data_IF_896247215930
#
_entry.id   IF_896247215930
#
_cell.length_a   1.000
_cell.length_b   1.000
_cell.length_c   1.000
_cell.angle_alpha   90.00
_cell.angle_beta   90.00
_cell.angle_gamma   90.00
#
_symmetry.space_group_name_H-M   'P 1'
#
loop_
_entity.id
_entity.type
_entity.pdbx_description
1 polymer ?
#
# COMPACT_ATOMS: atom_id res chain seq x y z
N UNK A 1 -8.06 106.48 -97.59
CA UNK A 1 -8.33 104.76 -97.41
C UNK A 1 -9.70 104.99 -96.53
N UNK A 2 -10.50 104.45 -96.85
CA UNK A 2 -11.74 104.79 -96.51
C UNK A 2 -12.16 103.86 -95.38
N UNK A 3 -12.11 103.39 -94.67
CA UNK A 3 -12.70 102.12 -93.57
C UNK A 3 -14.14 102.03 -94.06
N UNK A 4 -14.42 101.14 -95.20
CA UNK A 4 -16.20 100.69 -94.73
C UNK A 4 -16.67 99.53 -94.13
N UNK A 5 -16.81 99.76 -92.47
CA UNK A 5 -17.41 99.11 -91.95
C UNK A 5 -18.31 98.23 -92.18
N UNK A 6 -17.92 96.39 -92.61
CA UNK A 6 -19.32 95.49 -93.08
C UNK A 6 -20.21 95.82 -91.80
N UNK A 7 -21.27 95.09 -91.72
CA UNK A 7 -22.59 95.12 -90.80
C UNK A 7 -22.93 94.02 -91.39
N UNK A 8 -22.34 92.60 -90.12
CA UNK A 8 -23.26 91.40 -90.34
C UNK A 8 -24.48 91.75 -89.63
N UNK A 9 -25.28 91.29 -90.60
CA UNK A 9 -26.86 91.43 -89.88
C UNK A 9 -27.12 90.01 -89.35
N UNK A 10 -27.72 89.21 -88.12
CA UNK A 10 -27.79 88.29 -87.51
C UNK A 10 -29.00 87.30 -88.36
N UNK A 11 -28.74 86.43 -89.17
CA UNK A 11 -29.89 85.63 -89.53
C UNK A 11 -31.43 85.00 -89.14
N UNK A 12 -31.14 85.26 -87.61
CA UNK A 12 -32.63 84.92 -86.81
C UNK A 12 -32.84 86.45 -87.01
N UNK A 13 -32.94 87.48 -87.05
CA UNK A 13 -34.00 88.69 -87.26
C UNK A 13 -34.12 88.86 -88.54
N UNK A 14 -33.37 88.58 -89.22
CA UNK A 14 -33.71 88.08 -90.80
C UNK A 14 -35.34 87.18 -90.93
N UNK A 15 -35.01 86.28 -90.51
CA UNK A 15 -36.04 84.95 -90.46
C UNK A 15 -37.33 85.72 -89.85
N UNK A 16 -37.37 85.75 -88.67
CA UNK A 16 -37.96 86.80 -87.98
C UNK A 16 -38.71 87.85 -88.55
N UNK A 17 -38.39 89.07 -88.93
CA UNK A 17 -38.34 89.98 -89.57
C UNK A 17 -39.36 89.61 -91.37
N UNK A 18 -38.69 88.39 -92.15
CA UNK A 18 -39.61 87.92 -93.15
C UNK A 18 -41.19 87.68 -93.14
N UNK A 19 -40.85 86.79 -91.63
CA UNK A 19 -42.52 85.86 -91.04
C UNK A 19 -43.30 87.14 -90.60
N UNK A 20 -42.71 88.12 -90.02
CA UNK A 20 -43.82 89.38 -89.82
C UNK A 20 -44.13 89.98 -90.76
N UNK A 21 -43.26 90.63 -91.85
CA UNK A 21 -43.69 91.26 -93.18
C UNK A 21 -44.34 90.30 -94.02
N UNK A 22 -44.21 88.91 -94.27
CA UNK A 22 -45.25 87.72 -94.07
C UNK A 22 -46.37 87.62 -94.16
N UNK A 23 -46.59 87.74 -92.47
CA UNK A 23 -47.45 87.77 -91.70
C UNK A 23 -48.79 88.74 -91.98
N UNK A 24 -47.81 90.18 -92.32
CA UNK A 24 -48.76 91.47 -92.59
C UNK A 24 -49.68 91.54 -93.87
N UNK A 25 -48.31 90.81 -94.93
CA UNK A 25 -48.77 90.91 -96.30
C UNK A 25 -49.71 89.67 -96.63
N UNK A 26 -49.69 88.72 -95.63
CA UNK A 26 -50.75 87.87 -96.12
C UNK A 26 -52.27 88.44 -95.47
N UNK A 27 -52.26 88.95 -94.23
CA UNK A 27 -53.25 89.58 -93.68
C UNK A 27 -54.26 90.65 -94.20
N UNK A 28 -53.39 91.39 -95.86
CA UNK A 28 -54.38 92.28 -96.78
C UNK A 28 -55.08 91.14 -97.25
N UNK A 29 -54.97 90.01 -97.48
CA UNK A 29 -55.88 89.55 -98.76
C UNK A 29 -56.77 88.06 -97.86
N UNK A 30 -57.68 88.62 -97.81
CA UNK A 30 -59.21 87.75 -97.29
C UNK A 30 -59.09 86.31 -98.63
N UNK A 31 -59.22 85.57 -98.26
CA UNK A 31 -59.99 84.17 -99.13
C UNK A 31 -60.22 83.14 -98.56
N UNK A 32 -61.42 83.01 -98.38
CA UNK A 32 -62.44 81.74 -97.75
C UNK A 32 -63.07 81.49 -98.94
N UNK A 33 -63.36 79.82 -98.52
CA UNK A 33 -64.17 79.15 -99.32
C UNK A 33 -65.36 78.89 -98.54
N UNK A 34 -66.64 78.98 -98.99
CA UNK A 34 -68.05 78.86 -98.42
C UNK A 34 -68.32 78.12 -99.95
N UNK A 35 -69.12 76.53 -99.21
CA UNK A 35 -69.75 75.68 -100.45
C UNK A 35 -68.89 75.27 -101.56
N UNK A 36 -67.61 75.07 -101.23
CA UNK A 36 -66.69 74.83 -102.63
C UNK A 36 -66.38 75.55 -103.02
N UNK A 37 -66.73 77.39 -102.85
CA UNK A 37 -66.64 78.75 -103.82
C UNK A 37 -65.22 79.54 -103.09
N UNK A 38 -64.87 79.99 -103.66
CA UNK A 38 -63.63 80.95 -103.31
C UNK A 38 -63.86 82.50 -103.07
N UNK A 39 -64.09 82.79 -102.71
CA UNK A 39 -63.84 84.64 -102.35
C UNK A 39 -63.16 85.59 -101.48
N UNK A 40 -62.49 86.10 -102.62
CA UNK A 40 -61.33 87.30 -102.00
C UNK A 40 -61.61 88.59 -102.06
N UNK A 41 -61.18 89.32 -101.08
CA UNK A 41 -61.49 90.68 -100.34
C UNK A 41 -62.48 90.75 -100.02
N UNK A 42 -63.25 89.89 -98.71
CA UNK A 42 -64.61 90.60 -98.20
C UNK A 42 -65.59 90.08 -99.13
N UNK A 43 -65.43 89.18 -99.41
CA UNK A 43 -66.49 88.51 -100.82
C UNK A 43 -66.96 89.87 -102.04
N UNK A 44 -66.08 90.33 -101.89
CA UNK A 44 -65.73 91.33 -103.57
C UNK A 44 -65.98 90.79 -104.63
N UNK A 45 -65.21 89.53 -104.94
CA UNK A 45 -65.03 88.53 -106.11
C UNK A 45 -65.27 86.91 -105.63
N UNK A 46 -65.87 86.78 -106.44
CA UNK A 46 -66.11 85.25 -106.94
C UNK A 46 -64.91 84.46 -107.47
N UNK A 47 -64.00 83.72 -106.91
CA UNK A 47 -63.00 83.24 -107.66
C UNK A 47 -62.54 82.02 -108.12
N UNK A 48 -62.46 81.35 -109.31
CA UNK A 48 -61.80 80.39 -109.36
C UNK A 48 -60.98 79.65 -109.96
N UNK A 49 -59.86 79.01 -109.48
CA UNK A 49 -58.49 78.88 -109.74
C UNK A 49 -58.15 77.59 -110.99
N UNK A 50 -56.96 77.47 -111.89
CA UNK A 50 -57.35 76.72 -112.88
C UNK A 50 -57.21 77.06 -114.17
N UNK A 51 -57.00 78.52 -114.33
CA UNK A 51 -56.89 79.13 -115.75
C UNK A 51 -55.71 80.30 -115.99
N UNK A 52 -55.54 81.07 -117.20
CA UNK A 52 -54.71 82.08 -117.70
C UNK A 52 -55.28 83.27 -116.93
N UNK A 53 -56.57 83.48 -116.77
CA UNK A 53 -56.92 85.11 -116.53
C UNK A 53 -56.28 85.37 -114.84
N UNK A 54 -55.95 86.75 -115.41
CA UNK A 54 -55.26 87.62 -113.84
C UNK A 54 -56.38 88.14 -113.55
N UNK A 55 -56.74 88.40 -112.27
CA UNK A 55 -57.14 89.62 -111.71
C UNK A 55 -56.52 90.66 -110.71
N UNK A 56 -56.51 92.17 -110.74
CA UNK A 56 -55.47 93.07 -110.65
C UNK A 56 -56.65 93.84 -109.96
N UNK A 57 -56.33 93.57 -108.24
CA UNK A 57 -56.84 94.18 -107.38
C UNK A 57 -56.40 94.84 -106.18
N UNK A 58 -56.22 96.23 -106.25
CA UNK A 58 -55.72 97.15 -104.76
C UNK A 58 -54.58 96.71 -104.67
N UNK A 59 -53.64 97.11 -105.93
CA UNK A 59 -51.83 96.69 -105.47
C UNK A 59 -51.52 94.62 -105.68
N UNK A 60 -52.66 94.18 -105.76
CA UNK A 60 -52.47 92.58 -105.27
C UNK A 60 -52.93 92.01 -107.02
N UNK A 61 -52.07 91.42 -107.84
CA UNK A 61 -51.62 90.78 -108.68
C UNK A 61 -52.25 89.05 -108.55
N UNK A 62 -53.27 88.54 -108.50
CA UNK A 62 -53.80 87.21 -108.72
C UNK A 62 -54.07 86.70 -110.08
N UNK A 63 -52.92 85.92 -111.00
CA UNK A 63 -53.10 85.15 -111.60
C UNK A 63 -53.35 83.43 -111.88
N UNK A 64 -53.24 83.04 -112.49
CA UNK A 64 -53.92 81.77 -112.34
C UNK A 64 -55.45 80.94 -112.25
N UNK A 65 -56.13 82.33 -112.23
CA UNK A 65 -57.53 82.01 -112.17
C UNK A 65 -58.31 81.68 -113.61
N UNK A 66 -58.83 80.74 -113.61
CA UNK A 66 -59.76 79.99 -114.36
C UNK A 66 -60.92 81.41 -114.63
N UNK A 67 -61.71 81.56 -113.66
CA UNK A 67 -62.76 82.80 -113.47
C UNK A 67 -63.33 83.48 -112.24
N UNK A 68 -63.45 84.96 -112.28
CA UNK A 68 -63.33 85.80 -111.51
C UNK A 68 -64.72 86.54 -111.96
N UNK A 69 -66.02 86.87 -110.83
CA UNK A 69 -67.14 87.80 -110.93
C UNK A 69 -66.85 88.70 -109.76
N UNK A 70 -67.56 89.66 -110.12
CA UNK A 70 -67.76 90.56 -109.28
C UNK A 70 -68.93 90.80 -108.85
N UNK A 71 -68.93 90.59 -107.26
CA UNK A 71 -70.64 89.96 -106.38
C UNK A 71 -71.48 91.20 -106.52
N UNK A 72 -72.47 91.22 -106.18
CA UNK A 72 -73.53 91.81 -106.47
C UNK A 72 -73.95 92.64 -105.24
N UNK A 73 -74.31 93.93 -103.99
CA UNK A 73 -74.50 94.16 -103.02
C UNK A 73 -75.63 93.09 -102.21
N UNK A 74 -76.21 92.62 -102.85
CA UNK A 74 -77.31 91.38 -102.08
C UNK A 74 -76.28 90.13 -102.04
N UNK A 75 -75.77 89.93 -102.95
CA UNK A 75 -74.57 88.59 -103.27
C UNK A 75 -73.98 88.72 -101.99
N UNK A 76 -73.10 90.11 -101.93
CA UNK A 76 -72.10 90.40 -101.09
C UNK A 76 -72.73 90.19 -99.63
N UNK A 77 -73.87 90.40 -98.97
CA UNK A 77 -74.55 90.42 -97.89
C UNK A 77 -74.71 88.67 -97.48
N UNK A 78 -75.25 87.96 -98.59
CA UNK A 78 -75.67 86.67 -98.42
C UNK A 78 -74.47 86.25 -97.92
N UNK A 79 -73.37 86.56 -98.70
CA UNK A 79 -71.84 85.87 -98.55
C UNK A 79 -71.61 86.48 -97.16
N UNK A 80 -71.63 87.38 -96.78
CA UNK A 80 -70.97 88.39 -95.00
C UNK A 80 -72.22 87.30 -94.46
N UNK A 81 -73.26 87.14 -94.27
CA UNK A 81 -74.45 86.28 -93.33
C UNK A 81 -73.74 84.94 -93.43
N UNK A 82 -73.45 84.44 -94.64
CA UNK A 82 -72.74 82.93 -94.59
C UNK A 82 -71.51 82.81 -93.41
N UNK A 83 -70.85 83.55 -93.90
CA UNK A 83 -69.03 83.91 -93.48
C UNK A 83 -69.64 83.88 -92.05
N UNK A 84 -70.37 84.95 -90.99
CA UNK A 84 -70.78 85.14 -89.92
C UNK A 84 -71.28 83.52 -89.77
N UNK A 85 -72.01 82.87 -89.80
CA UNK A 85 -72.92 81.85 -89.40
C UNK A 85 -71.68 80.49 -89.46
N UNK A 86 -70.87 80.60 -90.50
CA UNK A 86 -69.93 79.14 -90.19
C UNK A 86 -68.72 79.88 -89.32
N UNK A 87 -68.58 81.49 -89.16
CA UNK A 87 -67.76 81.71 -88.09
C UNK A 87 -67.95 81.03 -86.35
N UNK A 88 -69.17 81.37 -86.37
CA UNK A 88 -70.16 80.92 -85.31
C UNK A 88 -70.03 79.17 -84.98
N UNK A 89 -69.97 78.25 -86.13
CA UNK A 89 -70.14 77.23 -86.30
C UNK A 89 -68.20 76.78 -85.85
N UNK A 90 -67.61 77.21 -86.40
CA UNK A 90 -66.42 76.85 -85.98
C UNK A 90 -65.64 77.17 -84.88
N UNK A 91 -66.21 78.28 -84.09
CA UNK A 91 -66.07 78.60 -82.69
C UNK A 91 -67.08 78.11 -81.81
N UNK A 92 -68.28 77.12 -82.03
CA UNK A 92 -69.06 76.69 -81.02
C UNK A 92 -67.50 74.89 -81.16
N UNK A 93 -67.38 74.42 -82.22
CA UNK A 93 -66.70 73.58 -82.62
C UNK A 93 -64.74 73.54 -82.00
N UNK A 94 -64.59 74.84 -81.40
CA UNK A 94 -63.27 75.01 -80.85
C UNK A 94 -63.71 75.11 -79.78
N UNK A 95 -65.00 75.56 -78.92
CA UNK A 95 -65.26 75.44 -77.75
C UNK A 95 -65.75 74.16 -77.42
N UNK A 96 -66.19 73.05 -78.44
CA UNK A 96 -65.83 71.61 -77.87
C UNK A 96 -64.75 70.84 -77.90
N UNK A 97 -64.12 70.73 -79.18
CA UNK A 97 -62.86 70.62 -79.17
C UNK A 97 -61.93 70.72 -77.52
N UNK A 98 -62.07 72.06 -77.28
CA UNK A 98 -61.40 72.40 -75.67
C UNK A 98 -62.16 71.94 -74.70
N UNK A 99 -63.07 71.74 -74.56
CA UNK A 99 -63.99 70.64 -73.46
C UNK A 99 -63.89 69.36 -73.72
N UNK A 100 -63.25 68.88 -74.67
CA UNK A 100 -62.61 67.57 -75.14
C UNK A 100 -61.75 67.40 -74.34
N UNK A 101 -60.50 68.40 -75.33
CA UNK A 101 -59.57 67.91 -74.42
C UNK A 101 -59.36 68.43 -73.11
N UNK A 102 -59.68 69.19 -72.47
CA UNK A 102 -60.44 69.15 -70.86
C UNK A 102 -60.49 67.77 -70.39
N UNK A 103 -61.50 67.50 -70.86
CA UNK A 103 -61.94 66.10 -70.31
C UNK A 103 -61.03 64.71 -70.33
N UNK A 104 -60.41 65.13 -71.56
CA UNK A 104 -59.48 64.36 -71.64
C UNK A 104 -57.36 64.20 -70.70
N UNK A 105 -57.78 65.23 -70.88
CA UNK A 105 -56.72 65.56 -69.93
C UNK A 105 -56.98 65.16 -68.65
N UNK A 106 -57.84 65.54 -67.65
CA UNK A 106 -58.58 65.63 -66.83
C UNK A 106 -58.37 63.63 -66.19
N UNK A 107 -58.47 63.27 -67.28
CA UNK A 107 -58.62 61.09 -67.51
C UNK A 107 -57.19 61.04 -67.39
N UNK A 108 -56.28 61.37 -68.26
CA UNK A 108 -55.23 61.06 -68.11
C UNK A 108 -54.43 61.42 -66.81
N UNK A 109 -54.87 62.85 -65.97
CA UNK A 109 -54.18 63.34 -64.74
C UNK A 109 -54.57 61.70 -63.75
N UNK A 110 -56.30 61.76 -63.87
CA UNK A 110 -56.39 60.61 -62.76
C UNK A 110 -55.72 59.34 -63.01
N UNK A 111 -55.86 58.74 -64.37
CA UNK A 111 -55.29 57.45 -64.43
C UNK A 111 -53.75 57.12 -63.79
N UNK A 112 -52.46 58.73 -64.36
CA UNK A 112 -51.86 58.82 -63.69
C UNK A 112 -51.54 58.52 -62.25
N UNK A 113 -52.41 59.24 -61.50
CA UNK A 113 -52.57 59.58 -60.15
C UNK A 113 -53.35 57.70 -60.13
N UNK A 114 -53.86 57.38 -60.47
CA UNK A 114 -54.12 55.79 -60.09
C UNK A 114 -52.90 54.98 -60.10
N UNK A 115 -52.06 55.13 -61.42
CA UNK A 115 -50.71 54.18 -61.26
C UNK A 115 -49.79 54.68 -60.61
N UNK A 116 -49.60 55.86 -60.15
CA UNK A 116 -48.67 56.32 -59.27
C UNK A 116 -49.23 55.51 -58.13
N UNK A 117 -50.19 55.51 -56.93
CA UNK A 117 -50.84 54.83 -56.10
C UNK A 117 -50.65 53.38 -56.71
N UNK A 118 -50.41 53.12 -57.36
CA UNK A 118 -50.59 51.29 -57.30
C UNK A 118 -48.73 51.29 -57.32
N UNK A 119 -48.48 51.73 -57.78
CA UNK A 119 -46.62 51.53 -57.51
C UNK A 119 -46.61 51.57 -56.40
N UNK A 120 -46.55 52.54 -55.50
CA UNK A 120 -46.83 52.83 -54.26
C UNK A 120 -47.41 52.06 -53.20
N UNK A 121 -48.41 51.62 -53.77
CA UNK A 121 -49.18 49.88 -52.60
C UNK A 121 -48.11 48.94 -53.11
N UNK A 122 -47.88 48.56 -53.84
CA UNK A 122 -46.79 47.66 -54.76
C UNK A 122 -45.36 47.54 -53.76
N UNK A 123 -45.05 48.96 -53.78
CA UNK A 123 -43.67 49.52 -52.53
C UNK A 123 -43.49 48.89 -51.93
N UNK A 124 -44.64 49.45 -51.09
CA UNK A 124 -45.16 49.41 -49.56
C UNK A 124 -45.01 47.44 -48.85
N UNK A 125 -45.88 47.09 -50.02
CA UNK A 125 -45.95 45.57 -49.58
C UNK A 125 -44.78 44.50 -50.09
N UNK A 126 -43.91 45.08 -50.75
CA UNK A 126 -42.64 44.39 -50.92
C UNK A 126 -41.59 44.83 -49.75
N UNK A 127 -41.85 46.01 -49.30
CA UNK A 127 -40.95 46.48 -48.06
C UNK A 127 -41.55 45.65 -46.90
N UNK A 128 -42.92 45.94 -46.95
CA UNK A 128 -43.36 44.93 -45.54
C UNK A 128 -42.99 43.17 -45.46
N UNK A 129 -43.28 42.51 -46.96
CA UNK A 129 -42.50 41.07 -46.59
C UNK A 129 -40.95 41.45 -46.59
N UNK A 130 -40.07 42.06 -47.13
CA UNK A 130 -38.77 42.64 -46.90
C UNK A 130 -38.62 42.26 -45.13
N UNK A 131 -39.58 42.90 -44.66
CA UNK A 131 -38.76 43.14 -43.01
C UNK A 131 -39.58 41.77 -42.27
N UNK A 132 -40.23 41.29 -42.76
CA UNK A 132 -41.06 40.44 -42.22
C UNK A 132 -39.93 38.90 -42.82
N UNK A 133 -39.25 38.79 -43.32
CA UNK A 133 -38.18 38.47 -44.18
C UNK A 133 -37.12 38.53 -43.12
N UNK A 134 -36.56 39.52 -42.68
CA UNK A 134 -35.83 39.89 -42.10
C UNK A 134 -36.16 39.29 -40.17
N UNK A 135 -37.23 40.15 -39.73
CA UNK A 135 -37.78 39.19 -38.45
C UNK A 135 -37.63 37.52 -38.27
N UNK A 136 -37.58 37.45 -39.24
CA UNK A 136 -37.97 35.69 -39.43
C UNK A 136 -36.53 34.87 -39.20
N UNK A 137 -35.70 35.80 -40.30
CA UNK A 137 -34.17 35.57 -39.92
C UNK A 137 -33.79 35.63 -38.53
N UNK A 138 -34.01 36.50 -38.13
CA UNK A 138 -33.19 37.10 -37.04
C UNK A 138 -33.94 36.03 -35.21
N UNK A 139 -35.52 36.08 -35.46
CA UNK A 139 -35.70 34.73 -34.33
C UNK A 139 -35.13 33.56 -34.95
N UNK A 140 -34.67 32.85 -36.22
CA UNK A 140 -34.11 31.83 -36.26
C UNK A 140 -32.81 31.70 -35.89
N UNK A 141 -32.00 32.81 -36.45
CA UNK A 141 -30.74 33.13 -35.55
C UNK A 141 -30.49 33.05 -33.84
N UNK A 142 -31.59 33.85 -33.25
CA UNK A 142 -31.91 33.94 -31.75
C UNK A 142 -31.47 32.59 -31.44
N UNK A 143 -32.90 31.26 -31.85
CA UNK A 143 -33.22 30.07 -31.69
C UNK A 143 -32.15 29.27 -31.86
N UNK A 144 -31.50 29.12 -32.80
CA UNK A 144 -29.67 28.88 -32.95
C UNK A 144 -28.87 29.08 -32.29
N UNK A 145 -28.88 30.19 -31.97
CA UNK A 145 -28.19 30.67 -30.34
C UNK A 145 -28.38 30.14 -29.26
N UNK A 146 -29.37 30.30 -29.10
CA UNK A 146 -30.01 29.36 -27.85
C UNK A 146 -29.84 28.12 -27.59
N UNK A 147 -30.27 27.32 -28.88
CA UNK A 147 -29.58 26.01 -28.77
C UNK A 147 -28.25 25.53 -28.67
N UNK A 148 -27.57 26.35 -28.93
CA UNK A 148 -25.74 26.41 -28.92
C UNK A 148 -25.43 26.46 -27.44
N UNK A 149 -26.04 27.69 -27.20
CA UNK A 149 -26.06 27.76 -25.32
C UNK A 149 -26.12 26.64 -24.35
N UNK A 150 -27.58 26.06 -25.28
CA UNK A 150 -28.02 24.95 -24.23
C UNK A 150 -27.39 23.56 -23.88
N UNK A 151 -26.88 23.58 -25.46
CA UNK A 151 -25.64 22.53 -25.89
C UNK A 151 -24.31 22.63 -25.01
N UNK A 152 -23.90 23.76 -25.01
CA UNK A 152 -22.52 24.24 -24.16
C UNK A 152 -22.81 24.27 -22.59
N UNK A 153 -23.97 24.34 -22.05
CA UNK A 153 -24.21 23.85 -20.81
C UNK A 153 -24.66 22.86 -20.57
N UNK A 154 -25.23 22.04 -21.83
CA UNK A 154 -25.46 20.26 -21.31
C UNK A 154 -23.80 19.40 -21.12
N UNK A 155 -22.94 20.21 -22.20
CA UNK A 155 -21.50 19.49 -21.85
C UNK A 155 -20.85 20.25 -20.61
N UNK A 156 -21.10 20.69 -20.55
CA UNK A 156 -20.27 21.68 -19.18
C UNK A 156 -21.20 21.00 -17.75
N UNK A 157 -21.92 20.50 -18.07
CA UNK A 157 -23.05 19.79 -16.57
C UNK A 157 -22.15 18.45 -16.90
N UNK A 158 -21.88 17.85 -18.39
CA UNK A 158 -21.16 16.61 -18.53
C UNK A 158 -19.62 16.30 -17.67
N UNK A 159 -19.65 17.51 -18.35
CA UNK A 159 -17.88 17.51 -17.58
C UNK A 159 -17.67 17.52 -16.35
N UNK A 160 -18.76 18.42 -15.38
CA UNK A 160 -18.58 18.57 -13.88
C UNK A 160 -18.83 16.92 -13.52
N UNK A 161 -20.17 16.30 -13.81
CA UNK A 161 -20.33 14.93 -13.44
C UNK A 161 -19.26 14.02 -13.34
N UNK A 162 -18.59 14.06 -14.33
CA UNK A 162 -17.92 13.16 -14.69
C UNK A 162 -16.08 13.69 -13.82
N UNK A 163 -15.82 15.16 -13.66
CA UNK A 163 -14.93 15.16 -12.65
C UNK A 163 -15.39 14.79 -11.12
N UNK A 164 -16.72 14.86 -10.54
CA UNK A 164 -17.30 14.18 -9.15
C UNK A 164 -17.57 13.02 -9.37
N UNK A 165 -17.50 12.25 -10.62
CA UNK A 165 -17.22 10.39 -10.29
C UNK A 165 -15.80 10.10 -10.25
N UNK A 166 -14.67 10.73 -11.10
CA UNK A 166 -13.67 10.98 -10.68
C UNK A 166 -13.30 11.17 -9.17
N UNK A 167 -13.18 12.47 -8.94
CA UNK A 167 -13.42 12.55 -7.23
C UNK A 167 -13.54 11.37 -6.45
N UNK A 168 -14.87 10.84 -6.49
CA UNK A 168 -15.32 9.48 -5.74
C UNK A 168 -14.75 8.34 -5.69
N UNK A 169 -14.16 8.04 -7.34
CA UNK A 169 -13.82 6.58 -7.22
C UNK A 169 -12.35 7.40 -6.53
N UNK A 170 -11.25 7.90 -6.58
CA UNK A 170 -10.28 8.54 -6.46
C UNK A 170 -10.48 8.50 -4.20
N UNK A 171 -11.32 8.98 -3.92
CA UNK A 171 -11.53 8.49 -2.56
C UNK A 171 -11.57 7.24 -2.16
N UNK A 172 -12.80 6.69 -2.68
CA UNK A 172 -12.98 5.01 -2.27
C UNK A 172 -11.41 4.39 -2.46
N UNK A 173 -11.17 4.48 -3.71
CA UNK A 173 -9.38 3.90 -3.78
C UNK A 173 -8.71 4.44 -2.52
N UNK A 174 -8.19 5.72 -2.05
CA UNK A 174 -7.95 5.86 -0.78
C UNK A 174 -8.59 5.43 0.49
N UNK A 175 -9.42 5.23 0.48
CA UNK A 175 -10.34 4.40 1.76
C UNK A 175 -10.02 2.83 1.93
N UNK A 176 -9.81 2.20 0.37
CA UNK A 176 -9.30 1.05 0.49
C UNK A 176 -8.14 0.74 0.52
N UNK A 177 -7.23 1.90 0.54
CA UNK A 177 -5.50 1.74 0.51
C UNK A 177 -5.46 2.21 2.36
N UNK A 178 -5.97 2.53 2.69
CA UNK A 178 -6.12 2.44 4.21
C UNK A 178 -6.79 1.55 5.11
N UNK A 179 -7.61 1.08 4.46
CA UNK A 179 -8.40 -0.13 5.23
C UNK A 179 -6.85 -1.21 5.32
N UNK A 180 -6.51 -1.36 4.17
CA UNK A 180 -5.41 -2.39 3.81
C UNK A 180 -4.49 -2.39 4.81
N UNK A 181 -3.85 -0.79 4.89
CA UNK A 181 -3.02 -0.27 5.74
C UNK A 181 -3.75 -0.79 7.20
N UNK A 182 -4.39 -0.85 7.80
CA UNK A 182 -4.72 -0.98 9.25
C UNK A 182 -4.73 -2.23 9.35
N UNK A 183 -5.28 -2.95 8.25
CA UNK A 183 -5.37 -4.65 8.21
C UNK A 183 -3.81 -4.93 8.26
N UNK A 184 -3.08 -4.85 7.84
CA UNK A 184 -1.79 -5.18 8.08
C UNK A 184 -1.16 -4.21 9.32
N UNK A 185 -1.27 -3.66 9.86
CA UNK A 185 -1.24 -2.80 10.85
C UNK A 185 -1.69 -3.95 12.12
N UNK A 186 -2.65 -4.48 12.61
CA UNK A 186 -3.22 -5.27 13.29
C UNK A 186 -2.75 -6.81 13.08
N UNK A 187 -2.60 -7.14 11.90
CA UNK A 187 -1.40 -8.41 11.81
C UNK A 187 -0.19 -8.34 12.14
N UNK A 188 0.15 -6.97 12.21
CA UNK A 188 1.90 -6.85 12.66
C UNK A 188 1.46 -6.89 14.00
N UNK A 189 0.55 -6.53 14.57
CA UNK A 189 0.44 -6.89 16.12
C UNK A 189 -0.07 -7.76 16.44
N UNK A 190 -0.48 -8.93 15.96
CA UNK A 190 -0.84 -10.02 16.23
C UNK A 190 0.46 -10.76 16.42
N UNK A 191 0.84 -10.97 15.22
CA UNK A 191 2.25 -11.36 14.63
C UNK A 191 3.29 -11.26 16.12
N UNK A 192 3.36 -9.92 16.67
CA UNK A 192 3.94 -9.45 18.37
C UNK A 192 3.58 -10.17 19.34
N UNK A 193 2.31 -9.92 19.10
CA UNK A 193 1.55 -10.77 20.45
C UNK A 193 1.86 -12.28 20.39
N UNK A 194 1.95 -12.59 19.56
CA UNK A 194 2.11 -14.72 19.44
C UNK A 194 3.42 -14.46 19.56
N UNK A 195 4.44 -13.84 19.41
CA UNK A 195 5.77 -13.60 19.38
C UNK A 195 6.03 -13.84 20.99
N UNK A 196 5.32 -12.37 21.61
CA UNK A 196 5.22 -12.27 23.14
C UNK A 196 4.91 -13.23 24.16
N UNK A 197 4.18 -14.19 23.90
CA UNK A 197 3.22 -15.84 24.05
C UNK A 197 4.41 -16.72 24.09
N UNK A 198 4.76 -16.50 23.02
CA UNK A 198 6.05 -18.06 22.51
C UNK A 198 7.07 -17.39 23.66
N UNK A 199 7.92 -16.51 23.51
CA UNK A 199 8.70 -16.00 24.65
C UNK A 199 8.33 -16.16 25.90
N UNK A 200 7.35 -15.88 26.13
CA UNK A 200 6.52 -16.04 27.84
C UNK A 200 6.86 -17.48 28.35
N UNK A 201 5.74 -18.81 27.36
CA UNK A 201 6.15 -20.15 26.81
C UNK A 201 7.30 -20.57 27.55
N UNK A 202 8.93 -19.77 26.80
CA UNK A 202 9.89 -20.59 26.70
C UNK A 202 10.15 -20.31 27.84
N UNK A 203 10.15 -18.81 28.39
CA UNK A 203 10.44 -18.40 29.76
C UNK A 203 10.27 -19.74 30.98
N UNK A 204 8.69 -20.10 30.86
CA UNK A 204 7.87 -21.02 31.82
C UNK A 204 8.75 -22.24 31.45
N UNK A 205 8.92 -22.66 30.67
CA UNK A 205 9.76 -24.10 29.96
C UNK A 205 11.14 -24.13 30.75
N UNK A 206 11.77 -22.98 30.55
CA UNK A 206 12.86 -22.74 31.57
C UNK A 206 12.82 -22.74 32.86
N UNK A 207 11.82 -22.18 33.48
CA UNK A 207 11.69 -22.00 35.06
C UNK A 207 11.37 -23.17 35.26
N UNK A 208 10.70 -24.19 34.54
CA UNK A 208 10.46 -25.71 35.02
C UNK A 208 11.37 -26.82 35.03
N UNK A 209 12.24 -26.57 34.09
CA UNK A 209 13.68 -27.19 33.90
C UNK A 209 14.52 -26.90 35.01
N UNK A 210 14.77 -25.50 35.37
CA UNK A 210 15.63 -25.20 36.25
C UNK A 210 14.63 -25.71 37.80
N UNK A 211 13.45 -25.74 38.37
CA UNK A 211 12.92 -25.96 39.07
C UNK A 211 13.21 -27.38 39.13
N UNK A 212 13.07 -28.38 38.54
CA UNK A 212 13.07 -29.84 37.98
C UNK A 212 14.66 -30.30 37.86
N UNK A 213 15.63 -29.51 37.58
CA UNK A 213 17.11 -29.46 37.88
C UNK A 213 17.25 -29.40 39.70
N UNK A 214 16.56 -27.99 40.20
CA UNK A 214 16.65 -28.03 42.08
C UNK A 214 16.13 -29.21 42.37
N UNK A 215 14.93 -30.06 42.42
CA UNK A 215 14.36 -31.19 42.53
C UNK A 215 15.35 -31.82 42.78
N UNK A 216 15.80 -32.64 41.38
CA UNK A 216 17.63 -33.29 41.25
C UNK A 216 18.24 -33.20 41.75
N UNK A 217 18.37 -32.37 42.22
CA UNK A 217 20.21 -31.85 42.84
C UNK A 217 19.50 -32.12 44.30
N UNK A 218 18.31 -31.54 44.79
CA UNK A 218 18.02 -31.65 46.24
C UNK A 218 17.67 -33.62 46.71
N UNK A 219 17.06 -34.20 45.96
CA UNK A 219 17.00 -35.51 45.79
C UNK A 219 18.39 -36.32 45.80
N UNK A 220 19.39 -35.73 44.95
CA UNK A 220 20.78 -36.21 44.89
C UNK A 220 21.51 -36.06 46.48
N UNK A 221 21.34 -34.67 46.72
CA UNK A 221 21.89 -34.87 48.06
C UNK A 221 21.49 -35.24 49.13
N UNK A 222 20.14 -35.53 49.49
CA UNK A 222 19.21 -36.54 49.91
C UNK A 222 19.79 -37.85 50.12
N UNK A 223 19.97 -38.55 48.95
CA UNK A 223 20.54 -39.98 48.80
C UNK A 223 21.96 -39.50 49.17
N UNK A 224 22.80 -39.27 48.75
CA UNK A 224 23.86 -38.36 49.20
C UNK A 224 24.06 -38.77 50.59
N UNK A 225 23.50 -37.83 51.58
CA UNK A 225 23.11 -37.93 53.05
C UNK A 225 22.65 -39.27 53.26
N UNK A 226 21.58 -39.57 52.83
CA UNK A 226 21.99 -41.44 53.23
C UNK A 226 22.78 -42.17 53.30
N UNK A 227 23.01 -42.49 51.91
CA UNK A 227 24.93 -43.31 51.80
C UNK A 227 25.61 -42.71 53.33
N UNK A 228 25.81 -41.50 53.26
CA UNK A 228 27.16 -40.71 54.18
C UNK A 228 26.11 -41.33 55.86
N UNK A 229 24.79 -41.75 56.23
CA UNK A 229 24.75 -41.96 57.09
C UNK A 229 24.54 -43.13 57.28
N UNK A 230 24.25 -44.21 56.54
CA UNK A 230 24.79 -45.96 55.85
C UNK A 230 25.94 -46.13 56.29
N UNK A 231 26.91 -45.44 56.11
CA UNK A 231 28.67 -45.46 55.67
C UNK A 231 28.48 -45.41 57.37
N UNK A 232 28.47 -43.99 57.71
CA UNK A 232 28.63 -43.45 59.59
C UNK A 232 27.61 -45.21 60.36
N UNK A 233 26.88 -45.89 60.03
CA UNK A 233 26.40 -47.08 60.80
C UNK A 233 27.07 -47.97 60.49
N UNK A 234 27.83 -48.52 59.65
CA UNK A 234 28.49 -49.39 58.66
C UNK A 234 30.16 -49.23 59.66
N UNK A 235 30.33 -47.67 60.02
CA UNK A 235 31.52 -47.60 60.56
C UNK A 235 31.21 -47.98 62.00
N UNK A 236 30.48 -47.30 62.66
CA UNK A 236 29.78 -48.16 63.83
C UNK A 236 29.73 -49.27 64.36
N UNK A 237 29.16 -50.13 63.44
CA UNK A 237 28.80 -51.55 63.51
C UNK A 237 30.58 -52.45 63.00
N UNK A 238 31.43 -52.00 62.74
CA UNK A 238 32.75 -51.98 62.48
C UNK A 238 33.64 -51.69 63.78
N UNK A 239 33.37 -50.61 64.64
CA UNK A 239 33.88 -50.36 65.51
C UNK A 239 33.63 -51.27 67.10
N UNK A 240 31.90 -51.58 66.61
CA UNK A 240 31.76 -52.53 67.54
C UNK A 240 31.58 -53.90 67.72
N UNK A 241 32.09 -54.18 66.51
CA UNK A 241 32.67 -55.57 66.07
C UNK A 241 34.21 -55.77 66.56
N UNK A 242 34.86 -54.95 66.47
CA UNK A 242 36.07 -54.56 66.89
C UNK A 242 36.27 -54.37 68.43
N UNK A 243 35.56 -53.74 68.82
CA UNK A 243 35.84 -54.13 70.39
C UNK A 243 34.54 -54.87 71.02
N UNK A 244 34.14 -55.97 69.91
CA UNK A 244 33.29 -57.38 70.86
C UNK A 244 34.57 -58.05 70.63
N UNK A 245 35.63 -58.03 69.25
CA UNK A 245 36.73 -59.26 69.39
C UNK A 245 37.52 -59.01 70.05
N UNK A 246 37.86 -57.14 70.56
CA UNK A 246 38.94 -57.17 71.62
C UNK A 246 38.49 -57.68 73.24
N UNK A 247 36.98 -57.57 73.06
CA UNK A 247 36.76 -58.21 74.35
C UNK A 247 37.15 -60.02 74.35
N UNK A 248 36.85 -60.53 73.39
CA UNK A 248 36.47 -61.80 73.21
C UNK A 248 38.15 -62.25 73.00
N UNK A 249 39.05 -61.40 72.60
CA UNK A 249 40.55 -61.60 72.87
C UNK A 249 40.89 -61.63 74.40
N UNK A 250 40.69 -60.19 74.94
CA UNK A 250 41.01 -60.19 76.36
C UNK A 250 39.90 -61.74 77.15
N UNK A 251 39.25 -62.68 77.48
CA UNK A 251 38.55 -62.85 77.71
C UNK A 251 39.38 -64.64 77.51
N UNK A 252 39.80 -64.67 76.05
CA UNK A 252 40.60 -65.86 75.81
C UNK A 252 41.97 -66.08 76.35
N UNK A 253 42.64 -64.46 76.39
CA UNK A 253 43.82 -64.36 77.51
C UNK A 253 43.94 -64.46 78.92
N UNK A 254 42.55 -64.22 79.46
CA UNK A 254 41.97 -64.43 80.81
C UNK A 254 41.65 -65.88 81.09
N UNK A 255 41.24 -66.77 80.19
CA UNK A 255 41.11 -68.47 80.13
C UNK A 255 42.93 -68.83 80.31
N UNK A 256 43.47 -68.53 79.21
CA UNK A 256 44.64 -69.14 79.10
C UNK A 256 45.32 -68.79 80.27
N UNK A 257 45.32 -67.52 80.91
CA UNK A 257 46.29 -67.58 82.37
C UNK A 257 45.76 -68.53 83.33
N UNK A 258 44.70 -68.60 83.50
CA UNK A 258 43.60 -69.99 84.51
C UNK A 258 44.21 -71.02 84.09
N UNK A 259 44.05 -71.33 83.01
CA UNK A 259 44.57 -72.81 82.36
C UNK A 259 46.33 -72.95 82.81
N UNK A 260 46.93 -71.61 83.09
CA UNK A 260 48.60 -72.23 83.08
C UNK A 260 48.46 -72.06 84.57
N UNK A 261 48.01 -71.15 85.00
CA UNK A 261 47.86 -71.00 86.42
C UNK A 261 47.51 -72.71 87.19
N UNK A 262 46.50 -73.34 86.62
CA UNK A 262 46.50 -74.84 86.98
C UNK A 262 47.23 -75.81 86.38
N UNK A 263 47.91 -75.43 85.04
CA UNK A 263 49.22 -76.27 84.74
C UNK A 263 50.21 -76.17 85.87
N UNK A 264 50.41 -74.71 86.29
CA UNK A 264 51.75 -74.76 87.09
C UNK A 264 51.16 -75.00 88.81
N UNK A 265 49.87 -75.39 89.01
CA UNK A 265 49.82 -75.83 90.10
C UNK A 265 49.71 -77.56 90.54
N UNK A 266 49.50 -77.94 89.19
CA UNK A 266 49.63 -79.22 88.79
C UNK A 266 50.83 -79.80 88.66
N UNK A 267 51.87 -78.99 88.74
CA UNK A 267 53.11 -79.31 88.14
C UNK A 267 54.05 -78.98 89.60
N UNK A 268 53.17 -78.14 90.38
CA UNK A 268 54.20 -77.87 92.57
C UNK A 268 53.51 -79.01 92.80
N UNK A 269 52.05 -79.61 92.21
CA UNK A 269 51.42 -81.47 93.30
C UNK A 269 52.75 -82.50 92.96
N UNK A 270 52.81 -82.79 91.65
CA UNK A 270 53.78 -83.80 91.22
C UNK A 270 55.33 -83.56 91.64
N UNK A 271 55.72 -82.00 91.77
CA UNK A 271 57.13 -81.99 92.50
C UNK A 271 57.08 -82.34 93.90
N UNK A 272 55.90 -82.20 94.65
CA UNK A 272 55.96 -82.22 95.73
C UNK A 272 55.81 -84.28 96.11
N UNK A 273 55.13 -84.58 95.55
CA UNK A 273 54.92 -86.20 95.36
C UNK A 273 56.06 -86.98 94.87
N UNK A 274 56.75 -86.34 94.16
CA UNK A 274 58.19 -86.78 93.65
C UNK A 274 59.28 -86.80 94.85
N UNK A 275 59.27 -85.98 95.59
CA UNK A 275 59.79 -85.35 97.04
C UNK A 275 59.70 -86.49 97.75
N UNK A 276 58.18 -86.05 98.06
CA UNK A 276 57.74 -87.02 99.31
C UNK A 276 58.42 -88.64 99.13
N UNK A 277 58.43 -89.01 97.70
CA UNK A 277 59.16 -90.58 97.68
C UNK A 277 60.32 -90.29 97.49
N UNK A 278 61.50 -89.80 97.48
CA UNK A 278 62.78 -89.33 97.16
C UNK A 278 63.05 -89.77 98.74
N UNK A 279 62.33 -88.84 99.62
CA UNK A 279 62.49 -88.56 101.04
C UNK A 279 62.28 -90.25 101.24
N UNK A 280 61.49 -90.87 101.19
CA UNK A 280 60.74 -91.99 101.99
C UNK A 280 61.61 -93.42 100.99
N UNK A 281 62.71 -93.19 100.40
CA UNK A 281 63.86 -93.92 99.40
C UNK A 281 65.09 -93.58 100.17
N UNK A 282 65.18 -91.98 100.75
CA UNK A 282 66.44 -92.28 101.11
C UNK A 282 66.88 -92.12 102.83
N UNK A 283 65.57 -92.34 103.26
CA UNK A 283 65.21 -93.23 104.72
C UNK A 283 65.30 -94.37 104.97
N UNK A 284 65.03 -95.52 103.53
CA UNK A 284 64.83 -96.86 103.60
C UNK A 284 66.74 -97.28 103.26
N UNK A 285 67.65 -96.24 102.20
CA UNK A 285 68.75 -96.61 102.33
C UNK A 285 69.51 -96.38 103.30
N UNK A 286 69.40 -95.58 104.04
CA UNK A 286 70.19 -94.73 105.59
C UNK A 286 69.53 -96.15 106.75
N UNK A 287 68.81 -97.05 106.42
CA UNK A 287 68.03 -97.85 107.27
C UNK A 287 69.45 -99.26 106.71
N UNK A 288 69.76 -99.34 105.52
CA UNK A 288 69.94 -100.27 104.84
C UNK A 288 71.81 -100.10 105.46
N UNK A 289 72.01 -98.95 105.03
CA UNK A 289 73.60 -98.29 105.37
C UNK A 289 73.87 -98.68 107.34
N UNK A 290 72.86 -98.32 108.25
CA UNK A 290 72.76 -98.62 109.59
C UNK A 290 73.16 -100.31 109.80
N UNK A 291 72.19 -101.17 108.96
CA UNK A 291 72.14 -102.45 109.39
C UNK A 291 73.35 -103.12 108.87
N UNK A 292 74.06 -102.61 107.28
CA UNK A 292 75.56 -103.21 106.71
C UNK A 292 76.65 -102.30 107.81
N UNK A 293 76.61 -101.44 108.50
CA UNK A 293 77.52 -100.69 109.59
C UNK A 293 77.84 -102.22 111.01
N UNK A 294 76.24 -102.23 111.35
CA UNK A 294 76.09 -103.25 112.45
C UNK A 294 76.97 -104.64 112.66
N UNK A 295 76.23 -104.97 111.23
CA UNK A 295 77.05 -106.20 110.73
C UNK A 295 78.56 -106.23 110.86
N UNK A 296 79.07 -104.94 110.10
CA UNK A 296 80.40 -105.00 110.09
C UNK A 296 81.11 -105.06 111.54
N UNK A 297 80.42 -104.56 112.63
CA UNK A 297 80.47 -104.47 114.13
C UNK A 297 80.99 -105.50 114.54
N UNK A 298 80.03 -106.12 114.38
CA UNK A 298 79.49 -107.86 114.86
C UNK A 298 80.80 -108.70 114.20
N UNK A 299 81.43 -108.35 113.12
CA UNK A 299 82.15 -109.27 111.94
C UNK A 299 83.06 -109.24 112.89
N UNK A 300 83.83 -107.41 112.85
CA UNK A 300 85.21 -107.58 113.50
C UNK A 300 85.09 -107.71 115.10
N UNK A 301 84.39 -108.02 115.76
CA UNK A 301 84.10 -108.27 117.01
C UNK A 301 84.57 -109.76 117.12
N UNK A 302 83.87 -110.86 115.89
CA UNK A 302 84.14 -112.04 115.90
C UNK A 302 85.50 -112.33 115.16
N UNK A 303 86.19 -111.52 114.48
CA UNK A 303 87.45 -111.98 114.00
C UNK A 303 88.44 -111.20 114.73
N UNK A 304 88.82 -110.47 116.07
CA UNK A 304 89.04 -110.51 117.37
C UNK A 304 89.21 -111.49 118.35
N UNK A 305 88.08 -111.50 118.59
CA UNK A 305 87.85 -112.84 119.36
C UNK A 305 88.42 -114.21 118.96
N UNK A 306 88.81 -114.57 117.46
CA UNK A 306 89.11 -115.50 117.14
C UNK A 306 90.93 -115.29 116.84
N UNK A 307 91.27 -113.96 116.62
CA UNK A 307 92.69 -113.95 117.12
C UNK A 307 93.38 -113.82 118.03
N UNK A 308 92.50 -113.57 119.48
CA UNK A 308 92.91 -114.34 120.63
C UNK A 308 92.63 -114.93 121.13
N UNK A 309 91.84 -116.40 120.15
CA UNK A 309 92.06 -117.66 120.51
C UNK A 309 93.41 -118.17 120.29
N UNK A 310 93.69 -117.97 118.73
CA UNK A 310 94.33 -117.94 118.01
C UNK A 310 95.93 -118.09 118.86
N UNK A 311 96.49 -116.88 119.52
CA UNK A 311 97.79 -116.15 119.90
C UNK A 311 97.54 -116.71 121.54
N UNK A 312 96.52 -117.22 122.27
CA UNK A 312 96.21 -118.23 123.18
C UNK A 312 96.79 -119.51 123.15
N UNK A 313 96.53 -119.93 122.12
CA UNK A 313 96.89 -121.47 121.76
C UNK A 313 98.12 -121.80 121.25
N UNK A 314 98.77 -120.75 120.79
CA UNK A 314 100.69 -120.23 120.57
C UNK A 314 101.27 -120.22 121.43
N UNK A 315 100.55 -119.18 122.62
CA UNK A 315 100.99 -119.12 124.05
C UNK A 315 101.51 -120.62 124.43
N UNK A 316 100.62 -121.39 124.78
CA UNK A 316 100.25 -122.13 125.30
C UNK A 316 101.02 -123.81 124.59
N UNK A 317 101.39 -123.57 123.36
CA UNK A 317 102.50 -124.67 122.40
C UNK A 317 103.82 -123.80 122.96
N UNK A 318 103.88 -122.86 123.24
CA UNK A 318 105.30 -122.35 123.13
C UNK A 318 105.30 -122.51 124.85
N UNK A 319 104.85 -122.81 125.61
CA UNK A 319 104.95 -122.74 127.24
C UNK A 319 105.74 -124.66 127.44
N UNK A 320 104.52 -125.28 126.63
CA UNK A 320 104.49 -127.02 126.42
C UNK A 320 106.03 -127.75 125.90
N UNK A 321 106.59 -126.70 124.83
CA UNK A 321 107.88 -126.92 124.00
C UNK A 321 108.53 -126.32 125.35
N UNK A 322 108.50 -125.21 126.25
CA UNK A 322 109.72 -124.67 127.07
C UNK A 322 109.47 -126.18 128.19
N UNK A 323 108.32 -126.27 128.37
CA UNK A 323 108.79 -127.57 129.59
C UNK A 323 109.21 -128.87 128.81
N UNK A 324 109.14 -129.24 127.59
CA UNK A 324 110.10 -130.12 126.86
C UNK A 324 111.36 -130.57 127.37
N UNK A 325 111.78 -128.92 126.65
CA UNK A 325 113.22 -128.68 127.37
C UNK A 325 113.78 -128.92 127.98
N UNK A 326 113.49 -128.06 129.30
CA UNK A 326 113.47 -127.75 130.38
C UNK A 326 113.45 -129.10 131.02
N UNK A 327 112.44 -130.08 131.19
CA UNK A 327 112.62 -131.82 131.42
C UNK A 327 113.84 -132.79 130.75
N UNK A 328 114.00 -132.49 129.07
CA UNK A 328 114.80 -133.26 128.52
C UNK A 328 116.30 -132.38 129.08
N UNK A 329 116.78 -131.18 129.34
CA UNK A 329 118.09 -130.79 130.09
C UNK A 329 117.96 -131.22 131.32
N UNK A 330 117.12 -131.48 132.57
CA UNK A 330 116.75 -131.98 133.30
C UNK A 330 117.22 -133.47 133.36
N UNK A 331 116.79 -134.56 132.55
CA UNK A 331 117.18 -135.63 132.61
C UNK A 331 118.89 -136.16 131.91
N UNK A 332 119.12 -134.86 131.20
CA UNK A 332 120.60 -134.80 130.79
C UNK A 332 121.26 -134.76 132.05
N UNK A 333 121.22 -133.68 133.01
CA UNK A 333 121.81 -133.26 134.09
C UNK A 333 121.95 -134.64 135.15
N UNK A 334 121.27 -135.44 135.27
CA UNK A 334 121.17 -137.01 135.59
C UNK A 334 121.93 -138.03 135.25
N UNK A 335 122.02 -137.93 134.17
CA UNK A 335 123.21 -139.01 133.63
C UNK A 335 124.77 -139.02 133.81
N UNK A 336 125.21 -137.74 134.41
CA UNK A 336 126.68 -137.54 134.94
C UNK A 336 127.10 -137.71 136.04
N UNK A 337 125.73 -138.21 137.07
CA UNK A 337 126.20 -138.55 138.10
C UNK A 337 126.06 -139.99 138.72
N UNK A 338 126.76 -140.96 138.82
CA UNK A 338 126.58 -142.31 138.69
C UNK A 338 126.15 -142.91 137.20
#
# INVERSE_FOLDING_TARGET
>A
MVNMKHYTINPFYTSIFLVIISAVYVSSVSIFAIDGKLYLNDAEFEITFGGRKVLNTNGFRLSGLKSYRQLTADEKLIIQKKKKINDIQREKERKQRDEERKKEQIQREMERKMREEKKERERLKREEEKERERRMREEEKEKERRMREEEKERDRLKREEEKERERLKREEERRMREEERERDRLKREEEKERDRLKREEEKERERLKREEERRMREEEKKKEQRLREEERKRDRLKREEEKERERLQREEERINRDLEKQKELQKRERDRQMEQQRRKMELKQREVEKEMEQKKREEYKQREQQRRAIELKQREKNKETERRKYEESRKLYYKEKW
#
